data_IF_925568580756
#
_entry.id   IF_925568580756
#
_cell.length_a   1.000
_cell.length_b   1.000
_cell.length_c   1.000
_cell.angle_alpha   90.00
_cell.angle_beta   90.00
_cell.angle_gamma   90.00
#
_symmetry.space_group_name_H-M   'P 1'
#
loop_
_entity.id
_entity.type
_entity.pdbx_description
1 polymer ?
#
# COMPACT_ATOMS: atom_id res chain seq x y z
N UNK A 1 -26.44 -5.90 9.51
CA UNK A 1 -25.29 -6.64 9.93
C UNK A 1 -24.27 -5.64 9.37
N UNK A 2 -23.92 -6.05 8.07
CA UNK A 2 -22.62 -5.84 7.55
C UNK A 2 -22.62 -4.69 6.84
N UNK A 3 -23.92 -4.01 6.72
CA UNK A 3 -24.60 -2.44 6.22
C UNK A 3 -24.08 -1.52 7.59
N UNK A 4 -23.53 -2.04 8.53
CA UNK A 4 -24.12 -1.03 9.88
C UNK A 4 -22.49 -1.06 10.29
N UNK A 5 -21.67 -2.23 9.25
CA UNK A 5 -20.08 -1.91 9.36
C UNK A 5 -19.39 -0.66 8.58
N UNK A 6 -20.70 -0.25 7.92
CA UNK A 6 -19.75 0.79 6.85
C UNK A 6 -19.79 2.42 8.02
N UNK A 7 -18.72 2.63 7.66
CA UNK A 7 -18.08 3.80 8.43
C UNK A 7 -18.48 5.15 7.57
N UNK A 8 -17.73 4.81 5.98
CA UNK A 8 -17.69 5.29 5.23
C UNK A 8 -18.72 5.94 4.39
N UNK A 9 -19.76 6.56 4.81
CA UNK A 9 -21.08 6.49 4.01
C UNK A 9 -21.29 6.87 2.23
N UNK A 10 -22.06 5.74 2.02
CA UNK A 10 -21.44 5.28 0.23
C UNK A 10 -21.86 6.45 -0.63
N UNK A 11 -22.81 7.74 0.02
CA UNK A 11 -23.39 8.71 -0.72
C UNK A 11 -22.34 9.94 -0.51
N UNK A 12 -21.38 9.48 0.10
CA UNK A 12 -20.34 10.74 0.31
C UNK A 12 -19.42 11.01 -0.90
N UNK A 13 -18.13 11.66 -1.27
CA UNK A 13 -17.61 11.71 -2.50
C UNK A 13 -16.53 10.73 -2.31
N UNK A 14 -16.06 10.22 -1.13
CA UNK A 14 -15.26 9.31 -0.99
C UNK A 14 -16.04 7.71 -1.33
N UNK A 15 -17.13 7.35 -0.40
CA UNK A 15 -18.07 6.38 -0.27
C UNK A 15 -18.18 6.32 -1.76
N UNK A 16 -18.84 6.98 -2.66
CA UNK A 16 -19.31 6.71 -3.86
C UNK A 16 -17.91 6.49 -4.88
N UNK A 17 -16.96 6.94 -4.78
CA UNK A 17 -15.86 6.58 -5.39
C UNK A 17 -15.17 5.03 -5.10
N UNK A 18 -15.79 5.04 -4.22
CA UNK A 18 -15.04 3.29 -3.63
C UNK A 18 -16.18 2.73 -3.72
N UNK A 19 -17.37 2.95 -3.59
CA UNK A 19 -18.71 1.46 -4.40
C UNK A 19 -18.26 1.38 -5.48
N UNK A 20 -18.49 2.80 -6.40
CA UNK A 20 -18.55 2.68 -7.53
C UNK A 20 -17.07 1.82 -8.46
N UNK A 21 -16.13 1.51 -7.33
CA UNK A 21 -14.59 0.90 -7.89
C UNK A 21 -15.10 -0.26 -7.34
N UNK A 22 -15.55 -0.61 -6.73
CA UNK A 22 -16.13 -1.91 -6.03
C UNK A 22 -17.09 -2.94 -6.76
N UNK A 23 -17.84 -2.24 -7.59
CA UNK A 23 -18.68 -2.52 -8.92
C UNK A 23 -18.64 -2.82 -9.60
N UNK A 24 -17.46 -1.93 -9.93
CA UNK A 24 -16.98 -1.90 -12.14
C UNK A 24 -15.63 -2.56 -11.90
N UNK A 25 -14.71 -2.53 -11.17
CA UNK A 25 -13.47 -2.86 -11.34
C UNK A 25 -13.21 -4.45 -10.90
N UNK A 26 -12.35 -4.88 -11.76
CA UNK A 26 -11.99 -6.26 -10.72
C UNK A 26 -10.88 -6.43 -9.42
N UNK A 27 -9.50 -5.21 -9.64
CA UNK A 27 -8.61 -4.69 -8.52
C UNK A 27 -8.75 -3.34 -8.22
N UNK A 28 -8.79 -3.56 -6.60
CA UNK A 28 -8.99 -2.23 -6.02
C UNK A 28 -7.03 -1.67 -5.73
N UNK A 29 -6.34 -1.08 -5.21
CA UNK A 29 -5.41 -1.28 -4.83
C UNK A 29 -5.60 0.30 -4.51
N UNK A 30 -4.95 0.23 -2.57
CA UNK A 30 -5.16 1.44 -1.64
C UNK A 30 -3.12 1.73 -1.41
N UNK A 31 -2.96 2.59 -2.37
CA UNK A 31 -1.64 3.24 -2.56
C UNK A 31 -1.37 4.77 -1.31
N UNK A 32 -0.70 4.44 -0.42
CA UNK A 32 -0.64 5.76 0.31
C UNK A 32 0.71 5.38 1.67
N UNK A 33 0.54 6.62 2.01
CA UNK A 33 1.35 6.75 3.47
C UNK A 33 1.26 6.09 4.53
N UNK A 34 2.08 5.72 5.13
CA UNK A 34 1.33 5.17 6.85
C UNK A 34 0.78 6.48 7.45
N UNK A 35 0.04 6.08 7.98
CA UNK A 35 -0.99 6.85 9.27
C UNK A 35 -1.82 7.16 7.86
N UNK A 36 -1.80 7.11 6.23
CA UNK A 36 -2.54 8.27 5.41
C UNK A 36 -4.57 7.22 5.88
N UNK A 37 -4.36 6.52 6.16
CA UNK A 37 -5.71 5.61 6.49
C UNK A 37 -5.67 4.51 5.91
N UNK A 38 -4.87 4.11 5.25
CA UNK A 38 -4.77 2.55 4.19
C UNK A 38 -5.47 1.50 4.50
N UNK A 39 -5.12 0.89 5.74
CA UNK A 39 -5.80 -0.47 6.23
C UNK A 39 -7.40 0.09 6.77
N UNK A 40 -7.63 0.88 6.86
CA UNK A 40 -9.27 1.63 6.93
C UNK A 40 -9.51 1.25 5.50
N UNK A 41 -9.48 2.03 4.46
CA UNK A 41 -9.70 2.13 3.24
C UNK A 41 -10.38 0.83 2.64
N UNK A 42 -9.26 -0.16 3.15
CA UNK A 42 -8.97 -1.34 2.38
C UNK A 42 -9.85 -1.73 3.26
N UNK A 43 -10.58 -1.64 4.62
CA UNK A 43 -10.87 -2.41 5.68
C UNK A 43 -12.47 -2.15 4.92
N UNK A 44 -13.01 -0.78 4.54
CA UNK A 44 -14.28 -0.30 4.01
C UNK A 44 -14.46 -0.83 2.98
N UNK A 45 -13.39 -1.13 2.18
CA UNK A 45 -13.64 -1.90 0.82
C UNK A 45 -14.06 -3.39 0.83
N UNK A 46 -13.53 -4.14 1.29
CA UNK A 46 -13.71 -5.54 2.00
C UNK A 46 -14.82 -5.56 2.35
N UNK A 47 -15.94 -4.39 2.69
CA UNK A 47 -17.00 -4.75 3.74
C UNK A 47 -18.16 -4.59 2.50
N UNK A 48 -17.71 -3.05 1.46
CA UNK A 48 -18.55 -2.57 0.72
C UNK A 48 -18.45 -4.01 -0.41
N UNK A 49 -17.28 -4.37 -0.85
CA UNK A 49 -17.50 -5.96 -1.66
C UNK A 49 -17.91 -7.02 -1.22
N UNK A 50 -18.10 -7.51 -0.01
CA UNK A 50 -19.03 -8.25 0.70
C UNK A 50 -20.75 -7.99 0.65
N UNK A 51 -20.49 -6.49 1.24
CA UNK A 51 -22.47 -6.17 0.75
C UNK A 51 -22.91 -6.18 -0.71
N UNK A 52 -21.56 -6.06 -1.68
CA UNK A 52 -22.68 -6.30 -3.40
C UNK A 52 -21.89 -7.51 -3.24
N UNK A 53 -21.49 -8.81 -2.44
CA UNK A 53 -22.05 -9.61 -2.73
C UNK A 53 -20.62 -10.62 -3.43
N UNK A 54 -19.64 -9.68 -3.90
CA UNK A 54 -18.54 -10.30 -4.57
C UNK A 54 -17.45 -11.03 -2.88
N UNK A 55 -16.93 -12.08 -3.46
CA UNK A 55 -15.41 -13.00 -2.95
C UNK A 55 -14.27 -11.88 -2.90
N UNK A 56 -14.15 -11.71 -1.99
CA UNK A 56 -12.56 -10.81 -1.40
C UNK A 56 -11.27 -11.87 -1.68
N UNK A 57 -10.36 -11.18 -2.26
CA UNK A 57 -9.14 -11.37 -2.15
C UNK A 57 -8.30 -10.13 -1.46
N UNK A 58 -7.30 -10.60 -0.87
CA UNK A 58 -6.16 -9.37 -0.28
C UNK A 58 -5.04 -9.84 -0.61
N UNK A 59 -4.17 -8.79 -0.81
CA UNK A 59 -2.81 -8.71 -0.96
C UNK A 59 -2.30 -7.56 0.06
N UNK A 60 -1.43 -8.14 0.85
CA UNK A 60 -0.91 -6.98 2.00
C UNK A 60 0.96 -6.91 2.07
N UNK A 61 1.22 -5.88 2.45
CA UNK A 61 2.85 -5.84 2.55
C UNK A 61 3.48 -7.34 3.28
N UNK A 62 3.00 -6.56 4.39
CA UNK A 62 2.71 -7.49 5.73
C UNK A 62 3.06 -9.03 5.81
N UNK A 63 1.80 -9.80 4.91
CA UNK A 63 1.65 -10.72 4.91
C UNK A 63 2.29 -11.42 3.38
N UNK A 64 2.98 -10.92 2.84
CA UNK A 64 3.45 -11.12 1.34
C UNK A 64 5.19 -11.38 1.88
N UNK A 65 5.30 -10.28 3.05
CA UNK A 65 6.96 -10.12 3.05
C UNK A 65 7.26 -11.23 3.60
N UNK A 66 6.28 -11.91 4.73
CA UNK A 66 6.42 -12.99 5.89
C UNK A 66 6.98 -14.00 5.05
N UNK A 67 6.79 -14.65 3.58
CA UNK A 67 6.83 -16.07 3.05
C UNK A 67 8.44 -15.58 2.73
N UNK A 68 9.15 -14.33 2.53
CA UNK A 68 10.05 -14.12 1.87
C UNK A 68 11.30 -14.10 3.06
N UNK A 69 11.12 -13.92 3.90
CA UNK A 69 11.73 -13.91 5.44
C UNK A 69 12.24 -15.21 5.89
N UNK A 70 12.84 -16.07 4.55
CA UNK A 70 13.36 -17.11 5.38
C UNK A 70 14.31 -17.59 6.08
N UNK A 71 14.94 -18.40 6.91
CA UNK A 71 15.94 -18.41 7.57
C UNK A 71 17.42 -18.01 6.87
N UNK A 72 17.22 -19.00 5.09
CA UNK A 72 18.48 -18.60 4.39
C UNK A 72 18.66 -17.09 4.19
N UNK A 73 17.29 -16.45 3.63
CA UNK A 73 17.21 -14.81 3.27
C UNK A 73 17.69 -13.61 4.67
N UNK A 74 17.19 -14.42 5.77
CA UNK A 74 17.39 -13.44 7.04
C UNK A 74 18.82 -13.59 7.19
N UNK A 75 20.00 -14.85 7.08
CA UNK A 75 21.23 -14.99 7.13
C UNK A 75 21.93 -13.91 6.39
N UNK A 76 21.31 -13.61 4.89
CA UNK A 76 21.90 -13.22 4.05
C UNK A 76 21.58 -11.73 3.84
N UNK A 77 20.45 -11.14 4.04
CA UNK A 77 19.97 -9.89 4.13
C UNK A 77 19.21 -9.78 5.46
N UNK A 78 20.08 -9.50 6.91
CA UNK A 78 19.66 -8.97 7.90
C UNK A 78 18.73 -7.91 8.20
N UNK A 79 18.03 -8.28 9.12
CA UNK A 79 17.21 -6.88 9.22
C UNK A 79 18.17 -5.93 9.79
N UNK A 80 17.75 -4.87 9.80
CA UNK A 80 18.53 -3.72 9.98
C UNK A 80 17.89 -2.31 10.55
N UNK A 81 17.74 -1.99 12.04
CA UNK A 81 16.66 -1.10 12.90
C UNK A 81 15.29 -1.68 12.86
N UNK A 82 14.87 -2.80 12.64
CA UNK A 82 13.62 -3.37 12.41
C UNK A 82 12.72 -3.39 11.45
N UNK A 83 14.14 -2.63 10.45
CA UNK A 83 13.42 -2.68 9.05
C UNK A 83 14.09 -3.77 8.16
N UNK A 84 12.94 -4.25 7.06
CA UNK A 84 13.34 -5.45 5.95
C UNK A 84 14.17 -4.44 5.03
N UNK A 85 15.29 -5.55 5.01
CA UNK A 85 16.36 -5.66 3.89
C UNK A 85 15.59 -4.76 2.52
N UNK A 86 16.42 -4.02 2.24
CA UNK A 86 16.39 -3.69 0.90
C UNK A 86 16.21 -4.68 -0.52
N UNK A 87 16.89 -5.59 -0.45
CA UNK A 87 17.04 -7.12 -1.03
C UNK A 87 15.60 -7.19 -1.16
N UNK A 88 15.05 -8.10 0.51
CA UNK A 88 13.85 -8.73 0.21
C UNK A 88 12.42 -7.99 -0.29
N UNK A 89 12.49 -6.63 -0.21
CA UNK A 89 11.40 -5.56 -0.73
C UNK A 89 11.54 -5.70 -2.22
N UNK A 90 13.28 -5.86 -2.88
CA UNK A 90 13.07 -6.37 -4.17
C UNK A 90 12.43 -7.64 -4.88
N UNK A 91 13.08 -8.60 -3.66
CA UNK A 91 12.16 -9.76 -4.11
C UNK A 91 10.53 -9.74 -4.27
N UNK A 92 10.29 -9.53 -3.08
CA UNK A 92 8.52 -9.17 -2.85
C UNK A 92 7.82 -8.38 -4.22
N UNK A 93 8.88 -7.41 -4.48
CA UNK A 93 8.35 -6.70 -5.70
C UNK A 93 8.39 -6.96 -7.20
N UNK A 94 9.61 -8.45 -7.39
CA UNK A 94 9.43 -8.90 -8.41
C UNK A 94 7.99 -10.10 -8.23
N UNK A 95 7.70 -10.49 -7.59
CA UNK A 95 6.50 -11.55 -7.01
C UNK A 95 5.36 -11.14 -7.35
N UNK A 96 5.04 -9.71 -6.53
CA UNK A 96 4.06 -9.48 -6.72
C UNK A 96 3.21 -9.02 -8.02
N UNK A 97 3.74 -8.89 -8.79
CA UNK A 97 3.31 -8.37 -10.43
C UNK A 97 2.74 -9.47 -10.90
N UNK A 98 3.93 -10.78 -10.97
CA UNK A 98 3.41 -12.24 -11.13
C UNK A 98 1.77 -12.47 -10.15
N UNK A 99 2.08 -12.06 -9.09
CA UNK A 99 0.93 -12.81 -8.32
C UNK A 99 -0.17 -12.25 -8.59
N UNK A 100 -0.24 -11.09 -9.21
CA UNK A 100 -1.82 -10.17 -9.61
C UNK A 100 -2.14 -10.98 -11.07
N UNK A 101 -1.06 -11.65 -11.84
CA UNK A 101 -1.36 -12.29 -12.92
C UNK A 101 -2.00 -13.27 -12.86
N UNK A 102 -1.24 -13.79 -11.60
CA UNK A 102 -2.10 -15.33 -11.57
C UNK A 102 -3.35 -15.30 -10.94
N UNK A 103 -3.66 -14.26 -10.08
CA UNK A 103 -4.90 -14.60 -9.66
C UNK A 103 -5.95 -14.06 -10.65
N UNK A 104 -5.47 -12.94 -11.52
CA UNK A 104 -6.30 -12.58 -12.45
C UNK A 104 -7.14 -13.58 -13.20
N UNK A 105 -5.84 -14.81 -13.83
CA UNK A 105 -6.03 -16.11 -14.35
C UNK A 105 -6.59 -16.86 -13.43
N UNK A 106 -5.98 -17.59 -12.42
CA UNK A 106 -7.23 -18.62 -11.24
C UNK A 106 -8.49 -18.05 -11.31
N UNK A 107 -8.94 -16.68 -11.42
CA UNK A 107 -10.28 -16.58 -10.35
C UNK A 107 -11.29 -15.54 -11.97
N UNK A 108 -11.53 -15.91 -12.81
CA UNK A 108 -12.25 -15.56 -14.09
C UNK A 108 -13.36 -15.03 -13.56
N UNK A 109 -14.09 -15.27 -12.91
CA UNK A 109 -15.33 -15.24 -12.38
C UNK A 109 -15.39 -13.47 -12.13
N UNK A 110 -16.10 -12.62 -12.48
CA UNK A 110 -16.65 -11.19 -12.55
C UNK A 110 -16.99 -10.75 -10.75
N UNK A 111 -17.21 -11.63 -10.29
CA UNK A 111 -17.81 -11.57 -8.37
C UNK A 111 -16.61 -11.43 -8.04
N UNK A 112 -15.05 -12.20 -8.22
CA UNK A 112 -13.65 -12.33 -7.37
C UNK A 112 -13.55 -10.81 -7.47
N UNK A 113 -12.79 -9.94 -6.17
CA UNK A 113 -12.12 -9.23 -6.34
C UNK A 113 -10.77 -9.03 -5.67
N UNK A 114 -9.87 -8.76 -6.16
CA UNK A 114 -8.83 -8.57 -5.70
C UNK A 114 -8.39 -6.82 -4.57
N UNK A 115 -8.06 -6.93 -3.53
CA UNK A 115 -7.97 -5.44 -2.95
C UNK A 115 -6.75 -5.44 -2.41
N UNK A 116 -6.11 -4.78 -2.71
CA UNK A 116 -4.49 -4.64 -2.74
C UNK A 116 -3.91 -3.27 -2.06
N UNK A 117 -3.10 -3.71 -0.44
CA UNK A 117 -2.47 -2.47 0.43
C UNK A 117 -0.93 -2.11 -0.55
N UNK A 118 -0.57 -1.10 -0.60
CA UNK A 118 0.56 -0.61 -1.20
C UNK A 118 1.02 0.68 -0.32
N UNK A 119 1.58 0.07 0.96
CA UNK A 119 2.60 1.01 1.42
C UNK A 119 3.63 2.03 0.87
N UNK A 120 3.87 1.97 -0.08
CA UNK A 120 4.76 2.41 -1.29
C UNK A 120 6.20 2.86 -0.89
N UNK A 121 6.36 3.62 0.36
CA UNK A 121 7.22 4.07 0.69
C UNK A 121 8.71 2.85 1.27
N UNK A 122 9.83 3.67 0.78
CA UNK A 122 10.57 2.81 1.05
C UNK A 122 10.80 1.61 0.24
N UNK A 123 10.61 1.72 -1.34
CA UNK A 123 10.30 0.64 -1.82
C UNK A 123 9.55 -0.43 -1.85
N UNK A 124 8.41 -0.50 -0.87
CA UNK A 124 7.37 -1.77 -0.75
C UNK A 124 6.49 -1.59 -2.15
N UNK A 125 6.18 -2.88 -2.74
CA UNK A 125 5.34 -2.85 -3.75
C UNK A 125 5.49 -1.95 -4.67
N UNK A 126 6.32 -1.09 -5.27
CA UNK A 126 6.78 -0.03 -5.94
C UNK A 126 6.45 -0.63 -7.41
N UNK A 127 6.61 -1.73 -7.65
CA UNK A 127 6.64 -2.29 -9.05
C UNK A 127 5.37 -2.33 -9.46
N UNK A 128 4.10 -2.66 -8.64
CA UNK A 128 3.02 -2.17 -9.06
C UNK A 128 2.71 -1.27 -9.78
N UNK A 129 3.68 0.19 -9.21
CA UNK A 129 3.26 1.35 -10.13
C UNK A 129 4.10 1.55 -10.84
N UNK A 130 5.62 1.31 -11.29
CA UNK A 130 6.23 0.94 -12.35
C UNK A 130 5.73 0.53 -13.11
N UNK A 131 6.01 1.08 -14.38
CA UNK A 131 6.03 0.20 -16.07
C UNK A 131 7.07 -0.83 -15.79
N UNK A 132 6.85 -1.80 -16.57
CA UNK A 132 7.65 -2.85 -17.02
C UNK A 132 6.83 -3.94 -18.01
N UNK A 133 8.36 -4.25 -18.92
CA UNK A 133 7.70 -4.89 -19.58
C UNK A 133 7.30 -6.27 -19.55
N UNK A 134 6.44 -6.78 -19.13
CA UNK A 134 5.95 -7.94 -18.54
C UNK A 134 4.23 -8.39 -19.32
N UNK A 135 3.82 -9.70 -18.72
CA UNK A 135 2.39 -9.89 -18.96
C UNK A 135 1.67 -9.09 -17.56
N UNK A 136 2.14 -8.28 -16.36
CA UNK A 136 1.08 -7.60 -15.62
C UNK A 136 0.90 -6.17 -16.14
N UNK A 137 2.02 -5.72 -16.67
CA UNK A 137 1.64 -4.29 -17.37
C UNK A 137 0.35 -3.65 -18.12
N UNK A 138 -0.23 -4.68 -19.15
CA UNK A 138 -1.30 -4.70 -19.61
C UNK A 138 -2.52 -4.89 -18.39
N UNK A 139 -2.48 -5.34 -17.68
CA UNK A 139 -3.51 -5.97 -16.56
C UNK A 139 -3.60 -5.11 -16.26
N UNK A 140 -2.39 -3.94 -14.92
CA UNK A 140 -2.13 -3.16 -14.66
C UNK A 140 -2.54 -2.01 -15.23
N UNK A 141 -2.52 -1.33 -16.33
CA UNK A 141 -2.74 -0.28 -17.40
C UNK A 141 -4.23 -0.32 -17.49
N UNK A 142 -5.38 -2.07 -17.39
CA UNK A 142 -6.46 -1.67 -17.60
C UNK A 142 -7.49 -1.23 -17.10
N UNK A 143 -8.88 -0.86 -17.40
CA UNK A 143 -9.74 -0.65 -16.47
C UNK A 143 -10.21 -1.32 -15.63
N UNK A 144 -10.01 -2.79 -15.83
CA UNK A 144 -10.25 -3.85 -14.44
C UNK A 144 -9.23 -3.35 -12.96
N UNK A 145 -8.57 -2.44 -12.95
CA UNK A 145 -7.56 -2.01 -12.21
C UNK A 145 -8.17 -0.44 -11.74
N UNK A 146 -7.71 -0.23 -10.38
CA UNK A 146 -7.88 1.09 -9.93
C UNK A 146 -6.79 1.63 -8.70
N UNK A 147 -6.04 2.29 -9.04
CA UNK A 147 -5.46 2.52 -7.54
C UNK A 147 -5.74 4.13 -6.90
N UNK A 148 -6.08 3.43 -5.77
CA UNK A 148 -6.73 4.75 -4.83
C UNK A 148 -5.38 5.50 -3.68
N UNK A 149 -5.76 6.47 -3.92
CA UNK A 149 -4.90 7.25 -2.80
C UNK A 149 -5.20 8.13 -1.91
N UNK A 150 -5.50 7.61 -0.52
CA UNK A 150 -6.23 8.46 0.21
C UNK A 150 -5.43 9.62 1.03
N UNK A 151 -5.54 11.42 0.73
CA UNK A 151 -4.87 12.10 1.01
C UNK A 151 -6.13 12.71 2.27
N UNK A 152 -4.95 12.61 3.61
CA UNK A 152 -5.70 13.82 4.69
C UNK A 152 -5.44 15.01 4.06
N UNK A 153 -6.53 16.09 4.53
CA UNK A 153 -5.89 17.46 4.81
C UNK A 153 -5.10 17.47 6.01
N UNK A 154 -4.67 19.22 6.30
CA UNK A 154 -3.84 19.22 7.18
C UNK A 154 -4.58 18.75 8.86
N UNK A 155 -5.85 19.43 9.34
CA UNK A 155 -6.94 19.08 10.36
C UNK A 155 -6.73 17.46 10.37
N UNK A 156 -7.33 16.66 9.11
CA UNK A 156 -7.52 15.47 9.89
C UNK A 156 -5.77 14.40 9.99
N UNK A 157 -4.89 15.30 9.53
CA UNK A 157 -3.59 14.47 9.60
C UNK A 157 -3.16 14.82 11.16
N UNK A 158 -3.15 16.23 11.32
CA UNK A 158 -2.99 16.53 12.71
C UNK A 158 -3.75 15.90 14.04
N UNK A 159 -5.50 15.70 13.61
CA UNK A 159 -5.62 14.37 14.49
C UNK A 159 -5.39 13.15 14.67
N UNK A 160 -4.93 12.17 13.20
CA UNK A 160 -4.42 10.70 13.46
C UNK A 160 -3.12 11.45 14.00
N UNK A 161 -2.58 12.20 13.94
CA UNK A 161 -0.83 12.27 14.55
C UNK A 161 -1.28 12.08 16.19
N UNK A 162 -2.18 12.79 16.39
CA UNK A 162 -2.64 13.01 17.82
C UNK A 162 -2.86 11.75 18.58
N UNK A 163 -4.21 10.86 17.86
CA UNK A 163 -4.77 10.05 18.59
C UNK A 163 -3.74 8.57 17.98
N UNK A 164 -2.78 8.26 17.52
CA UNK A 164 -1.51 7.24 17.16
C UNK A 164 -0.68 7.72 18.23
N UNK A 165 -0.46 8.93 18.86
CA UNK A 165 0.27 9.42 20.03
C UNK A 165 -0.16 8.26 21.25
N UNK A 166 -1.71 8.53 21.18
CA UNK A 166 -2.65 7.49 22.24
C UNK A 166 -2.52 6.24 22.01
N UNK A 167 -2.99 5.63 21.22
CA UNK A 167 -2.65 4.44 20.96
C UNK A 167 -1.55 3.73 20.80
N UNK A 168 -0.36 4.07 20.83
CA UNK A 168 1.54 3.66 20.95
C UNK A 168 1.13 3.11 22.42
N UNK A 169 0.37 3.78 23.46
CA UNK A 169 0.09 3.16 25.08
C UNK A 169 -0.68 2.11 25.58
N UNK A 170 -1.86 2.47 24.66
CA UNK A 170 -2.77 1.45 24.66
C UNK A 170 -3.75 0.62 23.37
N UNK A 171 -2.92 -0.12 22.97
CA UNK A 171 -3.42 -0.26 21.59
C UNK A 171 -4.42 -1.44 21.84
N UNK A 172 -5.77 -1.80 20.81
CA UNK A 172 -6.37 -1.97 20.64
C UNK A 172 -7.06 -3.71 19.81
N UNK A 173 -5.25 -3.55 19.12
CA UNK A 173 -5.38 -5.03 18.44
C UNK A 173 -3.85 -5.21 18.33
N UNK A 174 -3.54 -6.68 17.86
CA UNK A 174 -2.52 -6.92 18.15
C UNK A 174 -1.75 -6.71 17.29
N UNK A 175 -1.97 -5.61 15.76
CA UNK A 175 -1.50 -5.10 14.78
C UNK A 175 -1.02 -3.86 14.59
N UNK A 176 -2.26 -3.44 15.69
CA UNK A 176 -2.01 -2.05 15.97
C UNK A 176 -0.49 -1.80 17.53
N UNK A 177 -0.16 -2.07 18.18
CA UNK A 177 0.96 -2.89 18.64
C UNK A 177 2.57 -2.96 17.44
N UNK A 178 2.18 -3.15 16.67
CA UNK A 178 3.56 -3.28 16.08
C UNK A 178 3.01 -2.06 14.79
N UNK A 179 2.45 -0.86 14.56
CA UNK A 179 2.35 0.59 13.74
C UNK A 179 3.29 1.19 13.90
N UNK A 180 3.99 1.79 13.36
CA UNK A 180 5.35 2.47 12.89
C UNK A 180 5.31 3.85 14.28
N UNK A 181 6.52 4.12 15.14
CA UNK A 181 6.08 5.08 16.28
C UNK A 181 6.36 6.25 15.37
N UNK A 182 5.05 7.61 15.63
CA UNK A 182 5.11 8.66 15.51
C UNK A 182 6.20 9.49 14.46
N UNK A 183 7.53 9.30 14.99
CA UNK A 183 8.78 9.69 14.27
C UNK A 183 8.75 9.35 12.88
N UNK A 184 8.78 7.62 13.12
CA UNK A 184 8.76 7.08 11.54
C UNK A 184 7.73 7.43 10.59
N UNK A 185 6.36 7.79 11.04
CA UNK A 185 5.63 8.18 10.59
C UNK A 185 5.95 9.82 9.88
N UNK A 186 6.35 10.07 10.78
CA UNK A 186 6.68 11.92 10.18
C UNK A 186 7.80 11.80 9.38
N UNK A 187 9.00 11.20 9.29
CA UNK A 187 10.09 10.37 8.63
C UNK A 187 9.21 9.94 6.77
N UNK A 188 8.81 9.29 6.90
CA UNK A 188 8.38 9.23 5.60
C UNK A 188 7.43 9.37 5.18
N UNK A 189 6.72 11.07 5.44
CA UNK A 189 5.84 12.04 4.87
C UNK A 189 6.59 12.81 4.56
N UNK A 190 7.67 13.25 5.18
CA UNK A 190 8.71 14.02 5.23
C UNK A 190 9.61 13.38 4.35
N UNK A 191 10.02 11.94 3.68
CA UNK A 191 10.46 11.81 2.77
C UNK A 191 9.41 11.92 1.16
N UNK A 192 8.49 12.31 1.00
CA UNK A 192 7.53 12.79 -0.04
C UNK A 192 8.15 13.73 -0.20
N UNK A 193 8.28 14.84 0.59
CA UNK A 193 8.20 16.23 0.78
C UNK A 193 10.03 16.13 -0.23
N UNK A 194 11.11 15.41 0.40
CA UNK A 194 12.38 14.89 -0.12
C UNK A 194 12.20 14.71 -2.05
N UNK A 195 11.41 13.88 -2.18
CA UNK A 195 11.31 13.58 -3.95
C UNK A 195 10.82 14.82 -4.18
N UNK A 196 9.54 15.63 -3.59
CA UNK A 196 8.95 16.31 -4.57
C UNK A 196 10.49 17.62 -4.48
N UNK A 197 10.97 17.98 -3.30
CA UNK A 197 11.70 18.86 -3.96
C UNK A 197 12.52 18.61 -4.86
N UNK A 198 13.65 17.38 -4.97
CA UNK A 198 14.10 16.79 -6.04
C UNK A 198 13.71 16.57 -7.30
N UNK A 199 12.32 16.46 -7.72
CA UNK A 199 11.75 16.54 -8.65
C UNK A 199 11.64 17.99 -9.30
N UNK A 200 11.92 18.60 -8.19
CA UNK A 200 11.48 20.09 -8.83
C UNK A 200 12.52 21.25 -8.59
N UNK A 201 13.75 20.71 -8.13
CA UNK A 201 15.50 21.28 -7.98
C UNK A 201 14.81 22.43 -7.19
N UNK A 202 14.26 22.31 -5.65
CA UNK A 202 13.81 22.99 -4.61
C UNK A 202 15.05 22.27 -3.33
N UNK A 203 15.93 23.70 -2.80
CA UNK A 203 16.50 23.05 -2.02
C UNK A 203 15.91 22.94 -0.64
N UNK A 204 16.31 21.80 -0.10
CA UNK A 204 15.72 21.20 1.26
C UNK A 204 15.80 22.60 2.31
N UNK A 205 14.55 22.53 3.27
CA UNK A 205 14.81 23.27 4.15
C UNK A 205 14.09 22.77 4.82
N UNK A 206 14.63 22.53 6.76
CA UNK A 206 14.07 21.77 7.76
C UNK A 206 12.89 22.49 8.20
N UNK A 207 12.76 23.73 8.13
CA UNK A 207 11.57 24.14 8.66
C UNK A 207 10.16 24.04 7.80
N UNK A 208 10.44 24.53 6.36
CA UNK A 208 9.37 24.36 5.70
C UNK A 208 9.11 22.72 5.28
N UNK A 209 9.95 22.39 5.26
CA UNK A 209 9.88 20.50 4.39
C UNK A 209 9.11 19.68 5.98
N UNK A 210 9.08 20.24 7.21
CA UNK A 210 8.44 19.75 8.45
C UNK A 210 6.81 20.24 8.73
N UNK A 211 6.77 21.03 7.81
CA UNK A 211 5.42 21.01 7.55
C UNK A 211 4.68 20.43 6.31
N UNK A 212 3.43 19.86 6.87
CA UNK A 212 2.47 18.44 5.91
C UNK A 212 1.48 19.66 5.10
N UNK A 213 1.49 19.31 3.29
CA UNK A 213 1.43 20.25 2.40
C UNK A 213 0.44 19.03 1.65
N UNK A 214 -0.98 18.83 1.71
CA UNK A 214 -1.41 17.85 1.23
C UNK A 214 -1.40 18.22 -0.51
N UNK A 215 -1.16 18.91 -0.85
CA UNK A 215 -1.09 18.86 -2.65
C UNK A 215 0.53 18.69 -3.09
N UNK A 216 1.24 18.59 -2.17
CA UNK A 216 2.84 17.64 -1.94
C UNK A 216 2.50 16.67 -2.30
N UNK A 217 1.66 15.66 -1.51
CA UNK A 217 1.09 14.45 -1.91
C UNK A 217 0.48 14.34 -2.82
N UNK A 218 -0.32 14.98 -2.93
CA UNK A 218 -0.94 14.75 -4.41
C UNK A 218 0.06 15.08 -5.32
N UNK A 219 0.45 15.45 -5.73
CA UNK A 219 1.09 15.80 -6.94
C UNK A 219 2.47 14.68 -7.10
N UNK A 220 3.35 14.31 -6.21
CA UNK A 220 4.27 13.12 -5.79
C UNK A 220 3.57 11.85 -6.41
N UNK A 221 2.05 11.40 -5.64
CA UNK A 221 1.47 10.37 -5.89
C UNK A 221 0.68 10.87 -7.52
N UNK A 222 0.36 11.85 -8.02
CA UNK A 222 0.10 11.59 -9.53
C UNK A 222 1.32 11.52 -10.43
N UNK A 223 2.20 11.80 -9.66
CA UNK A 223 3.59 11.40 -10.93
C UNK A 223 4.17 9.55 -10.92
N UNK A 224 3.91 9.39 -9.74
CA UNK A 224 4.28 7.71 -9.25
C UNK A 224 2.80 6.99 -10.10
N UNK A 225 1.78 7.44 -9.67
CA UNK A 225 0.73 6.83 -10.46
C UNK A 225 0.42 6.74 -12.04
N UNK A 226 1.27 7.60 -12.86
CA UNK A 226 0.83 8.73 -13.84
C UNK A 226 0.43 7.34 -15.10
N UNK A 227 1.09 5.67 -14.69
CA UNK A 227 0.61 4.81 -15.76
C UNK A 227 -0.13 3.99 -15.13
N UNK A 228 -0.80 4.42 -14.45
CA UNK A 228 -2.59 3.72 -13.79
C UNK A 228 -3.44 4.24 -13.76
N UNK A 229 -4.48 3.49 -13.71
CA UNK A 229 -5.71 4.08 -13.15
C UNK A 229 -5.90 4.50 -11.99
N UNK A 230 -6.07 6.05 -11.79
CA UNK A 230 -5.66 6.33 -10.24
C UNK A 230 -7.15 7.14 -9.75
N UNK A 231 -7.04 7.40 -8.43
CA UNK A 231 -8.34 8.43 -8.27
C UNK A 231 -7.48 8.50 -6.60
N UNK A 232 -7.67 10.23 -6.31
CA UNK A 232 -7.07 10.38 -5.29
C UNK A 232 -8.80 10.60 -4.15
N UNK A 233 -8.51 10.17 -3.09
CA UNK A 233 -9.50 9.95 -2.19
C UNK A 233 -9.34 11.11 -0.86
N UNK A 234 -10.07 12.28 -0.90
CA UNK A 234 -9.67 13.25 -0.16
C UNK A 234 -10.27 13.44 0.77
N UNK A 235 -9.44 12.96 1.98
CA UNK A 235 -10.12 12.80 3.00
C UNK A 235 -10.22 13.64 4.31
N UNK A 236 -11.27 14.78 4.13
CA UNK A 236 -11.56 15.43 4.74
C UNK A 236 -12.18 15.89 6.40
N UNK A 237 -12.51 14.59 6.78
CA UNK A 237 -13.40 14.19 7.56
C UNK A 237 -12.60 13.04 8.10
N UNK A 238 -12.59 13.28 10.44
CA UNK A 238 -12.52 11.56 10.59
C UNK A 238 -13.50 11.14 10.53
N UNK A 239 -13.36 9.73 10.58
CA UNK A 239 -14.58 8.51 10.92
C UNK A 239 -14.10 7.84 11.74
N UNK A 240 -15.69 7.47 12.58
CA UNK A 240 -15.53 6.93 13.96
C UNK A 240 -15.18 5.41 13.54
N UNK A 241 -14.02 5.42 13.81
CA UNK A 241 -13.72 3.59 13.46
C UNK A 241 -14.16 2.83 15.08
N UNK A 242 -15.16 1.95 14.78
CA UNK A 242 -16.02 1.40 15.88
C UNK A 242 -14.81 -0.32 15.13
N UNK A 243 -14.39 -0.41 16.23
CA UNK A 243 -13.38 -1.83 16.20
C UNK A 243 -11.77 -1.44 16.02
N UNK A 244 -11.19 -2.10 15.07
CA UNK A 244 -9.86 -2.25 14.62
C UNK A 244 -10.06 -2.22 13.55
N UNK A 245 -9.57 -1.40 12.98
CA UNK A 245 -9.12 -1.21 11.21
C UNK A 245 -8.68 -2.32 10.01
N UNK A 246 -8.19 -3.21 11.23
CA UNK A 246 -7.41 -4.83 10.61
C UNK A 246 -8.80 -5.70 11.04
N UNK A 247 -9.84 -5.57 11.59
CA UNK A 247 -10.78 -6.41 11.62
C UNK A 247 -11.42 -6.94 10.09
N UNK A 248 -11.70 -8.09 10.07
CA UNK A 248 -12.13 -8.39 8.65
C UNK A 248 -14.04 -8.91 8.76
N UNK A 249 -15.13 -8.27 8.41
CA UNK A 249 -15.97 -8.80 8.98
C UNK A 249 -16.81 -9.39 7.95
N UNK A 250 -16.09 -9.46 6.82
CA UNK A 250 -16.24 -10.56 5.84
C UNK A 250 -14.87 -11.60 5.43
N UNK A 251 -15.57 -12.74 4.90
CA UNK A 251 -14.34 -13.60 4.69
C UNK A 251 -13.35 -12.97 3.39
N UNK A 252 -12.33 -13.28 4.01
CA UNK A 252 -11.09 -12.40 2.96
C UNK A 252 -9.70 -13.83 2.68
N UNK A 253 -9.73 -14.17 1.41
CA UNK A 253 -8.89 -14.99 0.90
C UNK A 253 -7.12 -14.31 0.83
N UNK A 254 -6.60 -14.60 1.69
CA UNK A 254 -5.02 -13.54 1.63
C UNK A 254 -4.18 -14.38 0.20
N UNK A 255 -3.44 -13.58 -0.72
CA UNK A 255 -2.71 -14.09 -1.60
C UNK A 255 -0.88 -14.52 -0.89
N UNK A 256 -0.65 -15.00 -1.04
CA UNK A 256 0.53 -15.87 -0.32
C UNK A 256 1.57 -16.09 -1.72
N UNK A 257 2.66 -16.01 -1.10
CA UNK A 257 3.62 -16.70 -2.20
C UNK A 257 4.07 -18.31 -2.22
N UNK A 258 4.21 -18.91 -3.20
CA UNK A 258 4.57 -19.81 -3.44
C UNK A 258 6.25 -20.28 -3.01
N UNK A 259 6.63 -21.53 -2.77
CA UNK A 259 8.00 -21.63 -2.23
C UNK A 259 8.67 -21.29 -3.93
N UNK A 260 8.41 -22.04 -4.81
CA UNK A 260 9.12 -21.73 -6.24
C UNK A 260 8.67 -20.52 -6.58
N UNK A 261 7.96 -19.67 -6.57
CA UNK A 261 7.69 -18.35 -6.71
C UNK A 261 8.82 -17.34 -5.61
N UNK A 262 9.21 -17.70 -4.38
CA UNK A 262 9.48 -16.77 -3.93
C UNK A 262 11.70 -17.59 -4.56
N UNK A 263 11.83 -18.65 -4.32
CA UNK A 263 13.27 -18.88 -4.93
C UNK A 263 13.48 -18.35 -6.26
N UNK A 264 12.26 -18.09 -7.48
CA UNK A 264 12.10 -17.50 -8.90
C UNK A 264 13.11 -16.23 -8.42
N UNK A 265 12.48 -15.28 -7.41
CA UNK A 265 12.61 -13.79 -6.84
C UNK A 265 13.85 -13.69 -6.46
N UNK A 266 14.69 -14.45 -5.73
CA UNK A 266 15.78 -14.21 -5.15
C UNK A 266 16.74 -14.40 -6.43
N UNK A 267 16.09 -15.99 -7.64
CA UNK A 267 17.38 -16.15 -8.16
C UNK A 267 17.16 -14.32 -9.82
N UNK A 268 16.26 -14.16 -9.75
CA UNK A 268 16.21 -12.48 -10.28
C UNK A 268 16.58 -11.47 -9.93
N UNK A 269 16.72 -11.74 -8.46
CA UNK A 269 17.16 -10.68 -7.77
C UNK A 269 18.62 -10.83 -7.58
N UNK A 270 19.44 -11.38 -8.08
CA UNK A 270 21.05 -12.16 -8.06
C UNK A 270 21.24 -12.16 -9.35
N UNK A 271 20.56 -12.22 -10.43
CA UNK A 271 21.01 -12.05 -11.65
C UNK A 271 21.31 -10.40 -11.87
N UNK A 272 19.71 -10.06 -11.57
CA UNK A 272 19.96 -8.13 -11.71
C UNK A 272 21.19 -7.12 -10.81
N UNK A 273 20.85 -8.07 -9.54
CA UNK A 273 21.82 -7.27 -8.73
C UNK A 273 22.65 -8.42 -7.60
N UNK A 274 23.89 -8.58 -8.44
CA UNK A 274 24.68 -9.37 -7.76
C UNK A 274 25.49 -9.16 -6.72
N UNK A 275 25.59 -9.85 -5.73
CA UNK A 275 26.18 -9.56 -4.73
C UNK A 275 25.58 -8.08 -3.74
N UNK A 276 26.26 -6.99 -3.04
CA UNK A 276 26.54 -5.61 -2.62
C UNK A 276 25.48 -5.08 -2.96
N UNK A 277 25.63 -5.14 -4.72
CA UNK A 277 24.55 -4.80 -5.33
C UNK A 277 22.76 -4.56 -5.03
N UNK A 278 22.82 -5.94 -4.40
CA UNK A 278 21.46 -5.79 -3.90
C UNK A 278 20.83 -4.92 -2.93
N UNK A 279 22.02 -4.63 -2.20
CA UNK A 279 21.33 -3.65 -1.16
C UNK A 279 21.04 -2.15 -1.71
N UNK A 280 21.30 -1.72 -3.20
CA UNK A 280 21.06 -0.74 -3.63
C UNK A 280 19.65 -1.22 -4.84
N UNK A 281 18.99 -1.97 -4.49
CA UNK A 281 18.26 -2.45 -5.09
C UNK A 281 16.69 -1.39 -5.07
N UNK A 282 16.43 -0.85 -4.16
CA UNK A 282 15.40 0.13 -4.32
C UNK A 282 15.96 1.41 -3.62
N UNK A 283 17.31 1.87 -3.94
CA UNK A 283 18.11 3.47 -3.83
C UNK A 283 17.25 4.03 -5.39
N UNK A 284 16.49 5.19 -4.92
CA UNK A 284 16.10 5.57 -6.42
C UNK A 284 14.75 4.89 -6.41
N UNK A 285 13.59 4.17 -5.48
CA UNK A 285 12.53 4.17 -6.07
C UNK A 285 11.52 4.57 -6.45
N UNK A 286 11.51 6.26 -6.14
CA UNK A 286 10.48 6.87 -6.79
C UNK A 286 11.52 7.62 -8.32
N UNK A 287 12.26 7.59 -8.64
CA UNK A 287 12.60 7.87 -9.54
C UNK A 287 12.75 7.10 -10.91
N UNK A 288 11.54 7.25 -11.70
CA UNK A 288 11.34 6.04 -12.89
C UNK A 288 10.39 7.23 -13.61
#
# INVERSE_FOLDING_TARGET
>A
MLEESIVIDVSSSVGSQMMEAVKSRRMVFVAGLPSAGKSFILQQLTIMAGIEGRKVYSLQWDDARRSFETEEALARFPEVDNLTHPAIRKAVGYWVRNAVVKWHAANPDPANTLIVELPVMGGRFVELMQQHDDEAENLLASDQVIMFTPIPSVEVRAAIENVRQETITNPRHELEAKDAPLYIVQAEWQSVRQIYNQQNGIESDAKRDSIYDPEIYREVFLNLLRFRNYSILDIDQLYEVKGSAYERPVPVEVIEAEEADIKASYERLDIEFPGEKAERAIDDWANY
#
